data_IF_656375733939
#
_entry.id   IF_656375733939
#
_cell.length_a   1.000
_cell.length_b   1.000
_cell.length_c   1.000
_cell.angle_alpha   90.00
_cell.angle_beta   90.00
_cell.angle_gamma   90.00
#
_symmetry.space_group_name_H-M   'P 1'
#
loop_
_entity.id
_entity.type
_entity.pdbx_description
1 polymer ?
#
# COMPACT_ATOMS: atom_id res chain seq x y z
N UNK A 1 -5.46 9.58 -24.38
CA UNK A 1 -4.65 8.92 -23.87
C UNK A 1 -3.72 9.47 -22.90
N UNK A 2 -3.38 8.83 -21.58
CA UNK A 2 -2.56 9.58 -20.70
C UNK A 2 -1.14 8.18 -20.91
N UNK A 3 -0.10 8.41 -21.00
CA UNK A 3 0.88 7.26 -21.09
C UNK A 3 1.03 7.01 -18.95
N UNK A 4 1.85 5.25 -19.36
CA UNK A 4 1.53 4.96 -17.68
C UNK A 4 3.07 5.25 -17.43
N UNK A 5 3.33 5.63 -16.19
CA UNK A 5 4.31 6.08 -15.52
C UNK A 5 4.99 5.10 -14.56
N UNK A 6 6.34 4.54 -15.36
CA UNK A 6 7.16 3.55 -14.80
C UNK A 6 7.80 3.27 -13.54
N UNK A 7 7.80 2.66 -12.71
CA UNK A 7 7.96 2.90 -11.31
C UNK A 7 8.44 1.83 -10.88
N UNK A 8 10.05 1.92 -9.91
CA UNK A 8 10.73 0.86 -9.38
C UNK A 8 10.05 -0.01 -8.06
N UNK A 9 10.28 -1.31 -7.87
CA UNK A 9 9.88 -1.81 -6.60
C UNK A 9 10.89 -2.68 -6.08
N UNK A 10 11.40 -1.97 -5.15
CA UNK A 10 12.23 -3.12 -4.48
C UNK A 10 11.71 -3.93 -2.81
N UNK A 11 11.50 -4.88 -2.85
CA UNK A 11 11.19 -5.63 -1.54
C UNK A 11 12.53 -6.75 -1.43
N UNK A 12 12.64 -7.04 -0.12
CA UNK A 12 13.98 -8.10 -0.08
C UNK A 12 13.37 -8.66 1.51
N UNK A 13 14.23 -9.64 1.99
CA UNK A 13 14.01 -10.39 3.48
C UNK A 13 15.23 -9.82 4.19
N UNK A 14 15.42 -8.19 4.26
CA UNK A 14 16.45 -8.01 4.50
C UNK A 14 16.05 -6.23 5.47
N UNK A 15 16.69 -5.56 4.32
CA UNK A 15 16.41 -3.98 4.63
C UNK A 15 15.31 -3.29 4.40
N UNK A 16 14.97 -4.05 2.99
CA UNK A 16 13.59 -3.14 2.24
C UNK A 16 12.39 -4.78 2.42
N UNK A 17 12.03 -4.98 3.58
CA UNK A 17 10.56 -6.08 4.00
C UNK A 17 9.14 -5.05 3.63
N UNK A 18 8.83 -4.64 4.17
CA UNK A 18 7.39 -3.60 4.32
C UNK A 18 7.86 -2.18 3.50
N UNK A 19 6.82 -2.15 2.31
CA UNK A 19 6.89 -0.56 2.03
C UNK A 19 5.75 0.11 2.28
N UNK A 20 5.72 1.12 2.79
CA UNK A 20 5.00 1.92 3.66
C UNK A 20 4.37 2.85 1.96
N UNK A 21 3.21 3.14 1.66
CA UNK A 21 3.37 3.80 0.53
C UNK A 21 2.07 4.90 1.00
N UNK A 22 2.55 6.12 1.25
CA UNK A 22 1.61 6.85 1.33
C UNK A 22 1.64 7.96 0.29
N UNK A 23 0.44 8.68 0.39
CA UNK A 23 -0.01 9.76 -0.76
C UNK A 23 -1.53 10.10 -1.06
N UNK A 24 -1.84 10.87 -1.68
CA UNK A 24 -3.43 11.07 -1.97
C UNK A 24 -4.32 10.08 -2.67
N UNK A 25 -5.29 9.93 -2.54
CA UNK A 25 -6.23 9.50 -3.28
C UNK A 25 -6.20 9.62 -4.72
N UNK A 26 -6.32 8.82 -5.37
CA UNK A 26 -6.46 8.70 -7.01
C UNK A 26 -5.03 9.25 -7.52
N UNK A 27 -3.65 9.06 -6.65
CA UNK A 27 -2.62 8.97 -7.03
C UNK A 27 -1.60 8.20 -8.00
N UNK A 28 -2.19 6.92 -7.72
CA UNK A 28 -1.63 5.42 -7.91
C UNK A 28 -1.53 4.50 -7.20
N UNK A 29 -1.54 4.76 -5.86
CA UNK A 29 -0.96 3.92 -4.45
C UNK A 29 -1.40 2.78 -5.16
N UNK A 30 -2.69 2.37 -5.15
CA UNK A 30 -3.59 0.51 -5.56
C UNK A 30 -2.73 0.32 -6.82
N UNK A 31 -2.64 1.02 -7.67
CA UNK A 31 -2.36 0.81 -9.14
C UNK A 31 -0.91 0.26 -9.22
N UNK A 32 0.36 0.66 -8.27
CA UNK A 32 1.51 0.68 -7.93
C UNK A 32 1.50 -0.71 -7.40
N UNK A 33 0.55 -1.01 -6.45
CA UNK A 33 0.84 -1.80 -5.79
C UNK A 33 0.22 -3.31 -6.29
N UNK A 34 -0.77 -3.49 -7.63
CA UNK A 34 -0.97 -4.10 -8.17
C UNK A 34 -0.22 -4.52 -9.51
N UNK A 35 0.41 -3.82 -9.58
CA UNK A 35 1.21 -3.95 -11.08
C UNK A 35 2.43 -5.08 -10.08
N UNK A 36 3.13 -4.56 -8.87
CA UNK A 36 3.88 -5.42 -8.29
C UNK A 36 3.62 -7.31 -8.25
N UNK A 37 2.23 -7.14 -7.58
CA UNK A 37 1.47 -8.28 -7.46
C UNK A 37 1.80 -9.17 -9.20
N UNK A 38 1.21 -8.10 -10.08
CA UNK A 38 1.04 -9.02 -11.48
C UNK A 38 2.53 -9.55 -12.36
N UNK A 39 3.07 -8.93 -12.00
CA UNK A 39 4.81 -9.09 -12.15
C UNK A 39 5.08 -10.25 -11.54
N UNK A 40 4.81 -10.49 -10.37
CA UNK A 40 5.49 -11.80 -9.50
C UNK A 40 4.43 -13.18 -10.22
N UNK A 41 3.17 -12.35 -10.34
CA UNK A 41 2.72 -13.85 -11.04
C UNK A 41 2.74 -14.14 -12.73
N UNK A 42 2.82 -13.29 -12.97
CA UNK A 42 3.75 -13.45 -14.46
C UNK A 42 5.02 -13.93 -14.71
N UNK A 43 6.10 -13.46 -14.08
CA UNK A 43 7.35 -14.47 -13.81
C UNK A 43 6.99 -15.74 -13.06
N UNK A 44 6.88 -15.98 -12.39
CA UNK A 44 6.20 -17.27 -12.19
C UNK A 44 5.56 -18.26 -12.55
N UNK A 45 4.58 -17.80 -13.69
CA UNK A 45 3.95 -18.44 -14.75
C UNK A 45 5.00 -18.35 -16.10
N UNK A 46 5.80 -18.13 -16.02
CA UNK A 46 7.15 -18.14 -17.04
C UNK A 46 6.81 -17.28 -18.02
N UNK A 47 6.17 -15.96 -17.68
CA UNK A 47 6.44 -15.40 -19.13
C UNK A 47 7.15 -13.95 -18.59
N UNK A 48 7.70 -13.25 -19.78
CA UNK A 48 8.29 -12.49 -19.74
C UNK A 48 7.35 -10.98 -18.87
N UNK A 49 7.66 -10.57 -18.05
CA UNK A 49 7.22 -9.04 -17.83
C UNK A 49 7.54 -7.67 -17.59
N UNK A 50 6.45 -6.82 -17.81
CA UNK A 50 6.56 -5.59 -18.21
C UNK A 50 7.55 -4.33 -17.59
N UNK A 51 8.79 -4.78 -17.39
CA UNK A 51 9.96 -3.78 -16.66
C UNK A 51 11.19 -3.87 -17.77
N UNK A 52 11.85 -2.94 -17.32
CA UNK A 52 13.13 -2.83 -18.20
C UNK A 52 14.05 -4.12 -17.73
N UNK A 53 13.85 -4.80 -16.22
CA UNK A 53 14.58 -5.68 -15.84
C UNK A 53 13.86 -5.80 -14.60
N UNK A 54 14.07 -7.13 -13.96
CA UNK A 54 13.72 -7.62 -12.82
C UNK A 54 14.39 -9.15 -12.03
N UNK A 55 13.96 -9.31 -10.78
CA UNK A 55 15.05 -10.43 -10.48
C UNK A 55 13.81 -10.41 -9.37
N UNK A 56 13.43 -11.81 -9.21
CA UNK A 56 11.64 -11.87 -8.69
C UNK A 56 12.35 -12.91 -7.84
N UNK A 57 12.13 -13.68 -6.69
CA UNK A 57 12.40 -14.89 -5.69
C UNK A 57 11.14 -15.68 -5.85
N UNK A 58 10.96 -16.75 -5.53
CA UNK A 58 9.62 -17.40 -5.62
C UNK A 58 8.96 -16.99 -4.37
N UNK A 59 7.83 -16.84 -4.95
CA UNK A 59 6.71 -16.27 -4.19
C UNK A 59 5.64 -17.31 -3.83
N UNK A 60 5.43 -18.06 -2.45
CA UNK A 60 4.19 -19.17 -2.29
C UNK A 60 2.85 -18.56 -2.49
N UNK A 61 2.61 -17.44 -1.74
CA UNK A 61 1.19 -16.79 -2.13
C UNK A 61 1.15 -15.67 -2.28
N UNK A 62 0.10 -14.88 -3.48
CA UNK A 62 0.43 -13.62 -3.35
C UNK A 62 -1.30 -13.14 -2.60
N UNK A 63 -0.85 -12.46 -1.44
CA UNK A 63 -3.04 -12.00 -0.87
C UNK A 63 -2.69 -10.76 -0.93
N UNK A 64 -4.12 -10.39 -1.17
CA UNK A 64 -4.42 -9.10 -1.28
C UNK A 64 -5.34 -8.38 -0.75
N UNK A 65 -5.38 -6.98 0.10
CA UNK A 65 -6.27 -6.30 0.59
C UNK A 65 -6.50 -5.22 0.25
N UNK A 66 -7.13 -5.09 -1.06
CA UNK A 66 -7.29 -3.74 -2.17
C UNK A 66 -8.85 -3.81 -1.71
N UNK A 67 -9.40 -3.02 -1.09
CA UNK A 67 -10.71 -2.47 -0.78
C UNK A 67 -11.59 -2.81 -2.74
N UNK A 68 -12.62 -3.61 -2.94
CA UNK A 68 -13.88 -3.95 -3.01
C UNK A 68 -14.28 -2.85 -2.70
N UNK A 69 -14.81 -2.13 -3.70
CA UNK A 69 -16.06 -1.39 -3.99
C UNK A 69 -17.09 -2.60 -3.00
N UNK A 70 -17.70 -1.57 -2.36
CA UNK A 70 -18.97 -2.13 -1.29
C UNK A 70 -19.84 -2.84 -2.00
N UNK A 71 -19.51 -4.36 -1.43
CA UNK A 71 -20.50 -5.21 -0.97
C UNK A 71 -21.71 -5.60 0.52
N UNK A 72 -22.62 -4.87 0.07
CA UNK A 72 -23.57 -4.45 1.16
C UNK A 72 -23.94 -5.65 1.87
N UNK A 73 -23.80 -6.59 0.97
CA UNK A 73 -25.50 -7.48 0.92
C UNK A 73 -24.26 -9.27 2.30
N UNK A 74 -24.58 -9.17 3.13
CA UNK A 74 -24.31 -9.60 4.14
C UNK A 74 -24.36 -9.38 5.64
N UNK A 75 -25.17 -8.68 6.24
CA UNK A 75 -25.84 -8.57 7.21
C UNK A 75 -24.52 -8.23 8.59
N UNK A 76 -23.34 -8.39 7.76
CA UNK A 76 -22.11 -8.05 8.50
C UNK A 76 -21.50 -6.49 8.28
N UNK A 77 -20.92 -6.21 9.75
CA UNK A 77 -20.09 -4.82 9.62
C UNK A 77 -19.08 -4.93 8.79
N UNK A 78 -18.96 -3.94 7.67
CA UNK A 78 -18.05 -3.88 6.58
C UNK A 78 -16.69 -3.88 7.02
N UNK A 79 -16.37 -3.40 8.75
CA UNK A 79 -15.04 -3.20 9.15
C UNK A 79 -14.74 -5.05 10.20
N UNK A 80 -15.92 -5.87 9.94
CA UNK A 80 -15.74 -7.18 10.82
C UNK A 80 -15.41 -7.98 9.57
N UNK A 81 -15.88 -7.71 8.50
CA UNK A 81 -15.64 -8.41 7.00
C UNK A 81 -14.01 -8.03 7.08
N UNK A 82 -13.72 -6.91 6.99
CA UNK A 82 -12.45 -6.67 6.44
C UNK A 82 -11.01 -7.24 7.21
N UNK A 83 -11.77 -7.12 8.78
CA UNK A 83 -10.83 -7.56 10.03
C UNK A 83 -10.57 -9.35 9.88
N UNK A 84 -12.07 -9.98 9.40
CA UNK A 84 -12.15 -11.37 8.79
C UNK A 84 -11.22 -11.68 7.57
N UNK A 85 -10.68 -10.95 6.36
CA UNK A 85 -10.22 -11.09 5.70
C UNK A 85 -8.51 -10.95 6.01
N UNK A 86 -8.46 -9.65 7.11
CA UNK A 86 -7.28 -9.84 7.53
C UNK A 86 -6.87 -10.86 7.92
N UNK A 87 -7.08 -11.35 9.02
CA UNK A 87 -7.29 -12.55 10.17
C UNK A 87 -6.59 -13.35 8.96
N UNK A 88 -7.57 -14.06 7.51
CA UNK A 88 -7.30 -14.95 6.75
C UNK A 88 -6.49 -14.89 6.25
N UNK A 89 -5.52 -13.19 5.84
CA UNK A 89 -4.47 -13.13 5.15
C UNK A 89 -3.55 -13.76 6.68
N UNK A 90 -3.45 -13.12 7.56
CA UNK A 90 -2.31 -13.27 8.51
C UNK A 90 -1.71 -14.33 9.36
N UNK A 91 -3.36 -15.47 8.66
CA UNK A 91 -3.07 -16.97 9.41
C UNK A 91 -2.32 -17.89 8.25
N UNK A 92 -2.47 -17.49 7.21
CA UNK A 92 -1.97 -18.68 5.74
C UNK A 92 -1.24 -17.65 5.23
N UNK A 93 -0.42 -16.74 4.54
CA UNK A 93 1.18 -16.12 5.05
C UNK A 93 2.05 -16.81 5.85
N UNK A 94 3.22 -16.99 5.28
CA UNK A 94 4.52 -17.12 5.24
C UNK A 94 5.46 -16.08 4.76
N UNK A 95 6.77 -16.31 5.22
CA UNK A 95 7.52 -15.92 5.05
C UNK A 95 7.94 -15.37 3.62
N UNK A 96 7.41 -16.24 2.85
CA UNK A 96 7.65 -16.38 1.29
C UNK A 96 6.32 -15.67 0.57
N UNK A 97 5.51 -15.22 1.39
CA UNK A 97 4.28 -14.61 0.51
C UNK A 97 4.94 -12.95 -0.05
N UNK A 98 3.67 -12.56 -0.61
CA UNK A 98 3.81 -11.39 -0.72
C UNK A 98 1.99 -10.89 -0.64
N UNK A 99 2.60 -9.73 0.25
CA UNK A 99 1.03 -9.16 0.97
C UNK A 99 0.88 -7.34 0.25
N UNK A 100 -0.11 -7.56 -0.35
CA UNK A 100 -0.71 -6.26 -0.76
C UNK A 100 -1.77 -5.43 0.27
N UNK A 101 -1.88 -4.77 1.31
CA UNK A 101 -2.86 -4.32 1.94
C UNK A 101 -2.81 -2.57 1.80
N UNK A 102 -4.32 -2.16 1.40
CA UNK A 102 -4.71 -0.94 1.13
C UNK A 102 -5.60 -0.24 1.79
N UNK A 103 -5.34 0.15 3.16
CA UNK A 103 -6.02 1.21 3.69
C UNK A 103 -6.71 0.57 4.65
N UNK A 104 -6.24 -0.31 5.48
CA UNK A 104 -6.41 -1.04 6.68
C UNK A 104 -6.66 -0.11 8.03
N UNK A 105 -7.84 -0.70 8.83
CA UNK A 105 -8.44 0.10 9.82
C UNK A 105 -9.81 1.33 9.75
N UNK A 106 -9.83 1.67 8.37
CA UNK A 106 -10.84 2.49 8.06
C UNK A 106 -12.43 2.58 8.29
N UNK A 107 -12.75 1.42 8.75
CA UNK A 107 -13.64 1.03 9.27
C UNK A 107 -14.40 1.33 10.31
N UNK A 108 -13.43 1.84 11.28
CA UNK A 108 -13.80 2.31 12.55
C UNK A 108 -13.09 3.47 13.24
N UNK A 109 -12.99 4.08 14.67
CA UNK A 109 -12.28 4.75 15.35
C UNK A 109 -10.82 5.44 14.62
N UNK A 110 -10.63 6.62 14.51
CA UNK A 110 -9.11 6.61 14.10
C UNK A 110 -8.24 5.92 14.98
N UNK A 111 -8.58 6.44 16.03
CA UNK A 111 -7.34 5.90 17.29
C UNK A 111 -7.17 4.07 17.04
N UNK A 112 -8.46 3.41 17.33
CA UNK A 112 -8.48 2.07 17.10
C UNK A 112 -8.12 1.59 15.74
N UNK A 113 -8.02 2.10 14.43
CA UNK A 113 -7.97 1.91 13.00
C UNK A 113 -6.63 1.96 13.04
N UNK A 114 -5.80 3.23 13.38
CA UNK A 114 -4.30 3.37 13.49
C UNK A 114 -3.35 2.13 14.35
N UNK A 115 -4.41 1.81 15.54
CA UNK A 115 -3.51 0.77 16.31
C UNK A 115 -3.11 -0.47 15.64
N UNK A 116 -4.38 -1.01 15.08
CA UNK A 116 -4.72 -2.39 14.30
C UNK A 116 -3.76 -2.42 13.26
N UNK A 117 -4.00 -1.12 12.31
CA UNK A 117 -3.18 -0.81 11.00
C UNK A 117 -1.33 -1.16 11.57
N UNK A 118 -0.77 -0.66 12.78
CA UNK A 118 0.10 -0.42 12.94
C UNK A 118 0.60 -1.85 13.58
N UNK A 119 -0.32 -2.32 14.22
CA UNK A 119 -0.17 -4.05 14.77
C UNK A 119 0.27 -5.00 13.44
N UNK A 120 -0.63 -4.70 12.76
CA UNK A 120 -0.09 -5.76 11.63
C UNK A 120 0.62 -5.25 10.81
N UNK A 121 0.92 -4.09 10.81
CA UNK A 121 2.45 -3.86 10.03
C UNK A 121 3.89 -4.36 10.55
N UNK A 122 3.79 -3.74 11.98
CA UNK A 122 4.62 -4.85 12.86
C UNK A 122 5.06 -6.30 13.03
N UNK A 123 3.65 -6.44 12.76
CA UNK A 123 3.54 -7.94 12.58
C UNK A 123 4.07 -9.03 11.00
N UNK A 124 3.96 -8.10 10.31
CA UNK A 124 4.51 -8.09 8.85
C UNK A 124 5.85 -8.17 9.09
N UNK A 125 6.51 -6.95 9.71
CA UNK A 125 7.81 -6.58 9.60
C UNK A 125 8.63 -7.11 9.99
N UNK A 126 8.71 -7.93 11.53
CA UNK A 126 9.03 -9.03 12.52
C UNK A 126 8.99 -10.56 11.46
N UNK A 127 10.46 -10.57 11.66
CA UNK A 127 11.35 -12.35 11.11
C UNK A 127 10.38 -12.77 11.99
N UNK A 128 10.80 -13.07 13.25
CA UNK A 128 10.18 -13.70 14.02
C UNK A 128 8.83 -14.29 14.36
N UNK A 129 8.47 -13.15 13.71
CA UNK A 129 6.38 -13.24 13.63
C UNK A 129 6.17 -13.65 11.91
N UNK A 130 5.83 -12.93 11.26
CA UNK A 130 5.49 -13.51 9.47
C UNK A 130 7.04 -13.35 8.79
N UNK A 131 7.40 -12.07 8.58
CA UNK A 131 8.47 -11.75 8.12
C UNK A 131 8.09 -11.89 6.64
N UNK A 132 7.18 -11.59 6.53
CA UNK A 132 7.08 -11.22 4.66
C UNK A 132 6.86 -10.13 3.98
N UNK A 133 6.52 -10.01 2.72
CA UNK A 133 7.09 -9.12 1.88
C UNK A 133 5.87 -8.26 1.56
N UNK A 134 5.70 -6.72 2.31
CA UNK A 134 4.53 -6.44 2.34
C UNK A 134 4.71 -5.00 1.83
N UNK A 135 3.78 -4.40 0.85
CA UNK A 135 3.27 -3.19 0.51
C UNK A 135 2.06 -2.96 1.37
N UNK A 136 2.45 -1.42 1.76
CA UNK A 136 1.50 -1.46 2.68
C UNK A 136 1.00 0.03 2.46
N UNK A 137 -0.14 0.20 1.83
CA UNK A 137 -0.79 1.71 1.42
C UNK A 137 -1.86 2.33 2.39
N UNK A 138 -1.52 3.33 3.20
CA UNK A 138 -1.91 3.84 4.62
C UNK A 138 -2.17 5.56 3.77
N UNK A 139 -3.32 5.84 4.89
CA UNK A 139 -3.71 7.60 5.00
C UNK A 139 -3.02 7.84 6.31
N UNK A 140 -2.28 7.16 7.52
CA UNK A 140 -2.09 7.12 8.51
C UNK A 140 -0.97 7.97 8.27
N UNK A 141 -0.32 9.20 8.47
CA UNK A 141 0.82 9.30 8.20
C UNK A 141 1.72 9.55 9.68
N UNK A 142 1.27 8.80 10.53
CA UNK A 142 1.80 8.07 11.69
C UNK A 142 2.75 6.94 12.03
N UNK A 143 2.22 6.16 11.32
CA UNK A 143 3.15 5.03 10.76
C UNK A 143 3.88 5.08 9.55
N UNK A 144 4.21 6.44 9.02
CA UNK A 144 5.86 6.29 8.30
C UNK A 144 6.62 6.70 9.39
N UNK A 145 6.77 7.21 10.59
CA UNK A 145 7.66 7.55 11.90
C UNK A 145 8.09 5.28 11.84
N UNK A 146 7.43 4.54 11.56
CA UNK A 146 7.84 2.92 12.04
C UNK A 146 9.11 3.17 11.15
N UNK A 147 9.64 3.69 9.99
CA UNK A 147 10.99 3.55 9.76
C UNK A 147 11.88 3.59 10.16
N UNK A 148 12.01 4.39 11.23
CA UNK A 148 12.98 4.86 11.99
C UNK A 148 13.36 4.14 12.75
N UNK A 149 12.23 3.03 13.67
CA UNK A 149 11.93 2.08 14.82
C UNK A 149 12.25 0.82 14.38
N UNK A 150 11.64 0.35 13.20
CA UNK A 150 11.41 -1.05 12.98
C UNK A 150 12.59 -1.43 11.75
N UNK A 151 13.31 -2.10 12.35
CA UNK A 151 14.40 -2.67 10.83
C UNK A 151 13.25 -3.38 9.76
N UNK A 152 13.95 -3.02 8.05
CA UNK A 152 12.97 -3.75 7.28
C UNK A 152 11.85 -3.19 6.83
N UNK A 153 11.80 -1.76 7.35
CA UNK A 153 10.27 -1.04 6.92
C UNK A 153 10.91 0.41 6.63
N UNK A 154 10.28 0.92 5.33
CA UNK A 154 10.78 1.37 4.14
C UNK A 154 9.90 2.57 4.09
N UNK A 155 9.51 4.12 3.97
CA UNK A 155 8.27 5.01 3.42
C UNK A 155 8.44 5.33 1.89
N UNK A 156 7.76 5.26 1.18
CA UNK A 156 7.44 5.54 -0.01
C UNK A 156 6.53 6.76 -0.11
N UNK A 157 6.62 7.78 -1.04
CA UNK A 157 5.20 8.57 -1.53
C UNK A 157 5.45 8.65 -3.09
N UNK A 158 3.57 8.78 -3.47
CA UNK A 158 3.34 9.85 -4.78
C UNK A 158 3.61 10.60 -4.96
N UNK A 159 4.49 11.60 -5.83
CA UNK A 159 4.54 12.20 -5.97
C UNK A 159 3.82 13.19 -6.47
N UNK A 160 3.45 14.76 -6.13
CA UNK A 160 2.41 15.91 -6.57
C UNK A 160 3.37 16.98 -6.86
N UNK A 161 2.91 17.92 -7.92
CA UNK A 161 3.63 18.84 -7.57
C UNK A 161 1.91 20.19 -8.57
N UNK A 162 2.14 21.14 -7.69
CA UNK A 162 1.49 22.25 -7.92
C UNK A 162 1.67 22.79 -9.37
N UNK A 163 0.87 22.93 -10.47
CA UNK A 163 1.59 24.01 -11.09
C UNK A 163 -0.11 25.03 -11.49
N UNK A 164 -0.07 26.47 -11.25
CA UNK A 164 -0.99 26.95 -11.99
C UNK A 164 -2.19 27.00 -11.05
N UNK A 165 -2.13 26.37 -9.62
CA UNK A 165 -3.19 26.40 -8.62
C UNK A 165 -4.30 24.99 -9.03
N UNK A 166 -3.63 24.02 -9.61
CA UNK A 166 -3.96 22.93 -10.50
C UNK A 166 -2.47 22.09 -9.60
N UNK A 167 -3.43 20.67 -8.43
CA UNK A 167 -2.60 19.60 -8.20
C UNK A 167 -2.46 18.60 -9.18
N UNK A 168 -1.11 18.33 -9.90
CA UNK A 168 -0.58 17.29 -11.06
C UNK A 168 0.21 16.32 -9.99
N UNK A 169 -0.77 15.31 -10.40
CA UNK A 169 -0.18 13.73 -10.05
C UNK A 169 0.43 12.96 -11.16
N UNK A 170 2.08 13.08 -10.43
CA UNK A 170 3.30 12.85 -11.66
C UNK A 170 3.03 11.62 -11.67
N UNK A 171 2.13 10.19 -10.45
CA UNK A 171 2.47 8.73 -10.70
C UNK A 171 3.86 8.18 -10.03
N UNK A 172 5.01 9.12 -10.12
CA UNK A 172 6.07 8.42 -9.65
C UNK A 172 6.27 8.22 -8.22
N UNK A 173 7.06 7.14 -8.02
CA UNK A 173 6.89 6.65 -6.46
C UNK A 173 8.44 7.33 -6.21
N UNK A 174 8.21 8.12 -4.94
CA UNK A 174 9.83 8.02 -4.43
C UNK A 174 9.99 7.74 -3.17
N UNK A 175 11.32 7.55 -2.91
CA UNK A 175 11.56 7.42 -1.31
C UNK A 175 11.01 8.16 0.01
N UNK A 176 10.78 7.85 0.99
CA UNK A 176 10.39 9.14 2.08
C UNK A 176 9.31 9.00 2.30
N UNK A 177 8.70 9.43 3.69
CA UNK A 177 7.01 10.08 3.91
C UNK A 177 6.52 10.91 2.97
N UNK A 178 5.25 10.90 2.97
CA UNK A 178 4.84 11.99 2.18
C UNK A 178 5.07 13.37 3.11
N UNK A 179 5.44 14.73 2.54
CA UNK A 179 5.66 15.81 3.54
C UNK A 179 4.35 16.86 3.78
N UNK A 180 3.48 16.23 2.88
CA UNK A 180 2.11 16.96 2.59
C UNK A 180 0.66 16.56 2.17
N UNK A 181 -0.20 16.80 3.38
CA UNK A 181 -1.57 16.24 3.04
C UNK A 181 -1.90 17.49 2.05
N UNK A 182 -2.51 16.38 0.78
CA UNK A 182 -3.19 17.32 -0.03
C UNK A 182 -4.23 17.42 -0.52
N UNK A 183 -5.51 16.66 0.89
CA UNK A 183 -6.76 16.87 1.10
C UNK A 183 -7.22 17.94 0.57
N UNK A 184 -7.01 19.29 1.19
CA UNK A 184 -7.58 20.69 0.89
C UNK A 184 -8.08 21.12 -0.52
N UNK A 185 -6.42 20.35 -1.07
CA UNK A 185 -6.08 20.38 -2.72
C UNK A 185 -6.98 19.80 -3.75
N UNK A 186 -7.40 18.61 -3.16
CA UNK A 186 -8.15 17.61 -3.93
C UNK A 186 -9.69 18.03 -3.73
N UNK A 187 -9.79 18.57 -2.65
CA UNK A 187 -11.40 19.39 -2.24
C UNK A 187 -11.51 20.53 -3.29
N UNK A 188 -10.84 21.16 -2.93
CA UNK A 188 -10.61 22.15 -4.61
C UNK A 188 -10.98 21.52 -5.79
N UNK A 189 -10.33 20.75 -6.40
CA UNK A 189 -10.47 20.39 -7.59
C UNK A 189 -11.79 19.49 -7.25
N UNK A 190 -12.49 19.17 -6.41
CA UNK A 190 -13.80 18.64 -6.55
C UNK A 190 -14.14 19.65 -6.66
N UNK A 191 -14.16 21.00 -6.64
CA UNK A 191 -14.82 21.68 -6.40
C UNK A 191 -15.95 22.46 -5.46
N UNK A 192 -15.53 21.76 -4.63
CA UNK A 192 -15.66 22.41 -2.72
C UNK A 192 -15.65 23.52 -2.63
N UNK A 193 -16.54 24.75 -2.44
CA UNK A 193 -16.76 25.89 -2.46
C UNK A 193 -15.82 26.72 -1.44
N UNK A 194 -14.94 27.44 -1.61
CA UNK A 194 -14.31 28.32 -0.85
C UNK A 194 -15.37 28.95 -0.28
N UNK A 195 -15.66 28.89 0.97
CA UNK A 195 -16.44 29.66 2.20
C UNK A 195 -15.17 30.89 3.25
#
# INVERSE_FOLDING_TARGET
DSLFVPNDTFLNDADDRVAIVTGPNMAGKSTYMRQTALIVLMAQMGSFVPAKSAVIGVVDRVFTRIGASDDLAAGQSTFMVEMSEMANILRHATAQSLLILDEIGRGTSTYDGMAIARAVLEYCADPRRLGAKTMFATHYHELTALEQTLPGVRNYNITAKKQGGTLLFLRKIVAGAADDSYGIEVAKLAGVPDA
#
